data_IF_409830536266
#
_entry.id   IF_409830536266
#
_cell.length_a   1.000
_cell.length_b   1.000
_cell.length_c   1.000
_cell.angle_alpha   90.00
_cell.angle_beta   90.00
_cell.angle_gamma   90.00
#
_symmetry.space_group_name_H-M   'P 1'
#
loop_
_entity.id
_entity.type
_entity.pdbx_description
1 polymer ?
#
# COMPACT_ATOMS: atom_id res chain seq x y z
N UNK A 1 6.45 0.11 -27.21
CA UNK A 1 5.29 -0.23 -26.43
C UNK A 1 5.17 -0.30 -25.06
N UNK A 2 3.94 1.25 -25.54
CA UNK A 2 3.47 1.03 -24.08
C UNK A 2 2.60 -0.01 -23.58
N UNK A 3 3.19 -0.79 -22.30
CA UNK A 3 2.32 -2.04 -22.25
C UNK A 3 0.83 -0.85 -21.70
N UNK A 4 0.20 -1.97 -21.89
CA UNK A 4 -1.68 -1.78 -21.45
C UNK A 4 -2.06 -1.37 -20.00
N UNK A 5 -2.44 -0.57 -19.63
CA UNK A 5 -2.08 -0.23 -17.86
C UNK A 5 -2.80 -1.45 -17.42
N UNK A 6 -1.93 -1.80 -16.69
CA UNK A 6 -3.08 -2.87 -15.44
C UNK A 6 -3.85 -2.42 -15.45
N UNK A 7 -5.45 -2.65 -15.60
CA UNK A 7 -6.63 -2.37 -14.72
C UNK A 7 -6.37 -2.64 -13.34
N UNK A 8 -6.27 -1.46 -12.36
CA UNK A 8 -6.12 -1.77 -10.65
C UNK A 8 -7.52 -0.98 -10.31
N UNK A 9 -7.85 -1.68 -9.20
CA UNK A 9 -8.63 -1.14 -8.22
C UNK A 9 -8.16 -0.67 -6.55
N UNK A 10 -8.87 0.68 -6.68
CA UNK A 10 -8.23 0.93 -5.31
C UNK A 10 -9.31 0.43 -4.27
N UNK A 11 -8.90 0.16 -3.52
CA UNK A 11 -9.59 -0.53 -2.37
C UNK A 11 -9.46 0.14 -1.14
N UNK A 12 -8.79 1.33 -0.82
CA UNK A 12 -9.00 2.26 0.52
C UNK A 12 -8.23 3.22 0.20
N UNK A 13 -8.20 4.58 0.42
CA UNK A 13 -7.65 5.54 0.97
C UNK A 13 -7.49 5.99 2.11
N UNK A 14 -6.89 6.53 2.81
CA UNK A 14 -6.20 6.58 4.28
C UNK A 14 -5.39 8.50 3.73
N UNK A 15 -6.13 8.61 5.05
CA UNK A 15 -5.02 10.44 5.31
C UNK A 15 -4.87 10.43 6.57
N UNK A 16 -3.65 10.83 7.30
CA UNK A 16 -3.96 11.23 8.77
C UNK A 16 -1.87 11.88 8.95
N UNK A 17 -2.13 11.30 10.25
CA UNK A 17 -0.68 12.10 10.69
C UNK A 17 -0.22 10.86 11.60
N UNK A 18 1.46 10.36 11.35
CA UNK A 18 1.92 9.13 12.35
C UNK A 18 1.70 8.45 11.63
N UNK A 19 1.61 6.80 11.67
CA UNK A 19 1.79 5.17 11.47
C UNK A 19 0.07 5.38 11.21
N UNK A 20 -0.17 4.82 10.22
CA UNK A 20 -1.10 3.79 10.11
C UNK A 20 -1.36 2.46 10.01
N UNK A 21 -2.58 1.58 10.29
CA UNK A 21 -3.09 0.70 9.95
C UNK A 21 -4.33 0.25 9.12
N UNK A 22 -4.48 -0.28 7.82
CA UNK A 22 -5.15 -0.24 6.87
C UNK A 22 -5.59 -1.59 6.58
N UNK A 23 -6.83 -1.79 7.52
CA UNK A 23 -7.76 -3.06 6.67
C UNK A 23 -8.18 -3.05 5.43
N UNK A 24 -8.32 -4.38 4.25
CA UNK A 24 -8.55 -4.85 3.62
C UNK A 24 -9.27 -5.75 3.59
N UNK A 25 -10.64 -6.03 3.17
CA UNK A 25 -11.23 -6.92 3.28
C UNK A 25 -10.56 -8.34 1.64
N UNK A 26 -11.21 -9.22 1.64
CA UNK A 26 -10.91 -9.98 0.45
C UNK A 26 -10.63 -8.94 -1.31
N UNK A 27 -10.13 -9.50 -1.80
CA UNK A 27 -9.81 -8.94 -3.00
C UNK A 27 -10.32 -8.91 -4.42
N UNK A 28 -11.03 -8.51 -5.23
CA UNK A 28 -11.80 -8.51 -6.43
C UNK A 28 -11.02 -9.87 -6.95
N UNK A 29 -12.47 -10.45 -7.44
CA UNK A 29 -12.08 -12.04 -8.42
C UNK A 29 -11.33 -11.78 -9.13
N UNK A 30 -10.08 -12.46 -9.29
CA UNK A 30 -8.67 -12.44 -10.68
C UNK A 30 -8.11 -11.39 -10.30
N UNK A 31 -8.07 -10.74 -8.69
CA UNK A 31 -6.82 -9.58 -7.99
C UNK A 31 -5.39 -10.56 -7.51
N UNK A 32 -4.71 -10.58 -8.26
CA UNK A 32 -3.32 -11.85 -7.70
C UNK A 32 -2.24 -10.53 -6.96
N UNK A 33 -2.31 -9.34 -7.33
CA UNK A 33 -1.30 -8.20 -6.34
C UNK A 33 -2.13 -7.49 -5.35
N UNK A 34 -1.53 -7.28 -4.11
CA UNK A 34 -1.98 -5.71 -3.45
C UNK A 34 -0.81 -5.28 -3.26
N UNK A 35 -0.99 -4.15 -3.29
CA UNK A 35 0.37 -2.27 -3.41
C UNK A 35 -0.37 -1.35 -2.39
N UNK A 36 0.18 -0.90 -2.48
CA UNK A 36 0.20 0.47 -1.67
C UNK A 36 1.08 1.88 -2.48
N UNK A 37 0.64 2.75 -2.72
CA UNK A 37 0.99 4.22 -3.01
C UNK A 37 1.08 5.01 -1.86
N UNK A 38 2.68 5.39 -1.09
CA UNK A 38 2.52 6.09 -0.23
C UNK A 38 2.68 7.71 -0.04
N UNK A 39 2.22 8.38 -0.17
CA UNK A 39 2.79 10.12 -0.15
C UNK A 39 2.85 10.59 1.89
N UNK A 40 3.81 11.37 1.71
CA UNK A 40 4.03 11.69 2.82
C UNK A 40 5.05 13.04 2.98
N UNK A 41 4.58 13.54 3.78
CA UNK A 41 5.35 15.22 4.35
C UNK A 41 6.01 15.08 5.59
N UNK A 42 7.13 15.22 5.99
CA UNK A 42 7.77 15.19 7.07
C UNK A 42 9.46 14.60 6.78
N UNK A 43 10.11 14.68 8.01
CA UNK A 43 11.27 13.95 7.88
C UNK A 43 11.53 12.63 8.00
N UNK A 44 12.17 12.33 7.02
CA UNK A 44 12.54 10.20 7.21
C UNK A 44 12.07 9.69 6.06
N UNK A 45 11.64 8.31 6.45
CA UNK A 45 11.73 7.49 5.96
C UNK A 45 10.47 6.72 6.02
N UNK A 46 9.05 6.30 5.01
CA UNK A 46 8.40 5.49 5.35
C UNK A 46 8.68 4.08 5.13
N UNK A 47 7.98 2.99 5.59
CA UNK A 47 7.76 1.58 5.30
C UNK A 47 6.62 1.15 5.75
N UNK A 48 6.18 0.10 4.54
CA UNK A 48 5.06 -0.22 3.99
C UNK A 48 5.37 -1.88 4.30
N UNK A 49 4.29 -2.50 5.40
CA UNK A 49 4.08 -4.05 5.64
C UNK A 49 2.83 -4.51 5.15
N UNK A 50 2.54 -5.07 4.20
CA UNK A 50 1.73 -6.46 3.63
C UNK A 50 1.51 -7.31 4.36
N UNK A 51 0.45 -7.51 5.00
CA UNK A 51 0.53 -8.95 6.30
C UNK A 51 -1.07 -9.84 5.45
N UNK A 52 -0.61 -10.94 4.93
CA UNK A 52 -2.22 -11.81 4.58
C UNK A 52 -1.41 -13.17 4.52
N UNK A 53 -2.42 -13.90 4.93
CA UNK A 53 -1.99 -15.46 5.85
C UNK A 53 -0.48 -15.17 6.15
N UNK A 54 0.13 -14.93 6.83
CA UNK A 54 1.37 -14.49 7.49
C UNK A 54 2.48 -14.65 6.68
N UNK A 55 2.35 -14.38 4.91
CA UNK A 55 3.55 -13.84 4.12
C UNK A 55 3.56 -12.47 4.35
N UNK A 56 4.30 -11.64 4.30
CA UNK A 56 4.65 -10.17 4.69
C UNK A 56 5.35 -9.76 3.48
N UNK A 57 4.74 -8.64 2.69
CA UNK A 57 5.14 -7.63 1.77
C UNK A 57 6.43 -6.71 2.29
N UNK A 58 7.62 -6.20 1.85
CA UNK A 58 8.20 -5.26 2.31
C UNK A 58 8.45 -4.34 1.24
N UNK A 59 8.21 -2.81 2.12
CA UNK A 59 8.96 -2.06 1.18
C UNK A 59 8.91 -0.91 1.92
N UNK A 60 10.12 0.40 1.35
CA UNK A 60 10.59 1.56 2.37
C UNK A 60 10.79 2.40 1.20
N UNK A 61 10.67 4.24 1.67
CA UNK A 61 11.26 4.69 0.69
C UNK A 61 11.48 6.24 1.55
N UNK A 62 12.13 7.21 0.82
CA UNK A 62 11.60 8.94 1.46
C UNK A 62 10.62 9.00 1.27
N UNK A 63 9.97 9.46 2.52
CA UNK A 63 8.74 10.25 2.40
C UNK A 63 8.80 11.86 1.17
N UNK A 64 7.80 11.86 0.30
CA UNK A 64 8.13 12.94 -0.70
C UNK A 64 6.64 13.43 -0.85
N UNK A 65 5.99 14.59 -1.83
CA UNK A 65 5.33 15.06 -2.19
C UNK A 65 5.37 15.02 -3.79
N UNK A 66 6.46 15.19 -4.17
CA UNK A 66 6.63 15.17 -5.75
C UNK A 66 6.75 13.90 -6.21
N UNK A 67 6.24 12.43 -5.82
CA UNK A 67 6.27 11.82 -6.83
C UNK A 67 6.17 10.32 -5.00
N UNK A 68 5.10 10.10 -5.28
CA UNK A 68 4.33 9.14 -4.34
C UNK A 68 5.19 7.50 -4.70
N UNK A 69 5.39 6.76 -3.88
CA UNK A 69 5.97 6.00 -4.25
C UNK A 69 5.34 4.62 -3.81
N UNK A 70 5.21 3.64 -4.56
CA UNK A 70 4.61 2.25 -4.69
C UNK A 70 5.41 0.61 -4.47
N UNK A 71 4.58 0.17 -3.26
CA UNK A 71 4.96 -0.91 -3.31
C UNK A 71 3.54 -2.10 -4.13
N UNK A 72 3.71 -3.29 -4.43
CA UNK A 72 3.05 -3.69 -5.24
C UNK A 72 3.13 -5.78 -4.90
N UNK A 73 2.76 -6.41 -3.96
CA UNK A 73 3.40 -7.94 -3.79
C UNK A 73 2.59 -8.88 -4.34
N UNK A 74 2.63 -10.59 -4.50
CA UNK A 74 1.85 -10.87 -4.91
C UNK A 74 1.08 -11.79 -3.70
N UNK A 75 -0.37 -12.07 -3.58
CA UNK A 75 -1.13 -12.63 -2.80
C UNK A 75 -1.17 -14.12 -2.73
N UNK A 76 -1.36 -14.28 -1.38
CA UNK A 76 -1.52 -16.14 -1.97
C UNK A 76 -2.66 -16.80 -1.66
N UNK A 77 -3.74 -15.76 -1.25
CA UNK A 77 -5.09 -16.13 -1.38
C UNK A 77 -5.96 -14.60 -1.33
N UNK A 78 -6.29 -14.08 -2.20
CA UNK A 78 -7.35 -13.17 -2.92
C UNK A 78 -8.60 -13.36 -2.03
N UNK A 79 -9.20 -14.13 -1.58
CA UNK A 79 -10.26 -14.58 -0.60
C UNK A 79 -10.03 -13.74 0.79
N UNK A 80 -8.85 -14.17 1.30
CA UNK A 80 -8.49 -13.40 2.63
C UNK A 80 -8.63 -11.57 2.80
N UNK A 81 -8.62 -11.20 4.33
CA UNK A 81 -8.67 -10.54 4.46
C UNK A 81 -6.85 -10.19 4.77
N UNK A 82 -6.42 -8.71 4.34
CA UNK A 82 -5.28 -8.23 3.95
C UNK A 82 -4.67 -7.02 4.95
N UNK A 83 -3.89 -7.12 6.08
CA UNK A 83 -3.51 -5.69 6.86
C UNK A 83 -2.66 -4.85 6.32
N UNK A 84 -2.53 -3.86 5.87
CA UNK A 84 -1.31 -2.72 5.36
C UNK A 84 -0.80 -2.02 6.33
N UNK A 85 -0.08 -1.69 7.04
CA UNK A 85 0.67 -1.14 8.35
C UNK A 85 1.65 -0.03 7.08
N UNK A 86 1.51 1.19 7.51
CA UNK A 86 2.26 2.41 7.02
C UNK A 86 2.52 2.78 8.30
N UNK A 87 4.05 2.22 8.49
CA UNK A 87 5.26 3.33 9.58
C UNK A 87 5.88 4.69 8.46
N UNK A 88 5.51 5.85 9.58
CA UNK A 88 6.13 7.14 9.21
C UNK A 88 6.26 7.76 10.43
N UNK A 89 7.16 8.42 10.48
CA UNK A 89 7.46 9.44 11.46
C UNK A 89 6.32 10.04 12.27
N UNK A 90 5.92 10.23 13.41
CA UNK A 90 4.36 10.44 14.43
C UNK A 90 4.05 11.95 14.36
N UNK A 91 5.15 12.13 13.60
CA UNK A 91 4.14 14.16 12.82
C UNK A 91 4.49 14.48 11.14
N UNK A 92 4.63 13.50 10.59
CA UNK A 92 4.34 13.37 9.14
C UNK A 92 3.03 13.21 8.67
N UNK A 93 2.45 13.96 7.89
CA UNK A 93 1.23 13.76 6.94
C UNK A 93 1.83 12.84 6.06
N UNK A 94 0.66 11.82 6.27
CA UNK A 94 0.45 10.62 5.61
C UNK A 94 -0.94 10.44 4.49
N UNK A 95 -0.62 9.94 3.22
CA UNK A 95 -1.57 10.13 2.33
C UNK A 95 -1.04 8.70 1.78
N UNK A 96 -1.95 7.14 1.91
CA UNK A 96 -2.03 6.11 1.13
C UNK A 96 -2.76 5.21 0.43
N UNK A 97 -2.64 5.48 -0.47
CA UNK A 97 -3.83 4.60 -1.72
C UNK A 97 -3.57 3.08 -1.55
N UNK A 98 -4.08 2.37 -0.62
CA UNK A 98 -4.14 0.62 -1.28
C UNK A 98 -5.18 -0.07 -2.27
N UNK A 99 -4.50 -0.29 -3.36
CA UNK A 99 -5.01 -0.47 -4.29
C UNK A 99 -4.69 -2.45 -4.74
N UNK A 100 -5.04 -3.03 -5.68
CA UNK A 100 -5.31 -4.42 -5.82
C UNK A 100 -5.02 -4.50 -7.74
N UNK A 101 -3.85 -5.14 -8.38
CA UNK A 101 -4.08 -5.86 -9.45
C UNK A 101 -4.66 -7.82 -9.90
N UNK A 102 -4.55 -7.55 -11.50
CA UNK A 102 -5.07 -8.79 -11.72
C UNK A 102 -3.54 -9.81 -11.78
#
# INVERSE_FOLDING_TARGET
MEGSPTRGTVLKQYSGTGPATISIGPLPKGHKKLGTTVLCSGTGDWKVNIVQDGTPGWGSSGCSLSGGSSIAYPVANSAKDSTVKVDVAANATLWATVYSTK
#
